data_IF_881978646059
#
_entry.id   IF_881978646059
#
_cell.length_a   1.000
_cell.length_b   1.000
_cell.length_c   1.000
_cell.angle_alpha   90.00
_cell.angle_beta   90.00
_cell.angle_gamma   90.00
#
_symmetry.space_group_name_H-M   'P 1'
#
loop_
_entity.id
_entity.type
_entity.pdbx_description
1 polymer ?
#
# COMPACT_ATOMS: atom_id res chain seq x y z
N UNK A 1 -22.06 14.90 -44.81
CA UNK A 1 -22.76 14.59 -43.30
C UNK A 1 -21.46 13.77 -42.65
N UNK A 2 -20.90 14.77 -41.84
CA UNK A 2 -19.83 14.48 -40.81
C UNK A 2 -20.57 14.00 -39.95
N UNK A 3 -20.26 12.47 -39.04
CA UNK A 3 -20.50 12.02 -38.16
C UNK A 3 -19.73 12.79 -37.05
N UNK A 4 -20.73 13.37 -35.93
CA UNK A 4 -20.23 13.67 -34.97
C UNK A 4 -19.50 13.10 -33.88
N UNK A 5 -17.88 12.80 -33.28
CA UNK A 5 -17.06 12.07 -32.58
C UNK A 5 -18.20 11.75 -31.32
N UNK A 6 -18.20 10.68 -31.19
CA UNK A 6 -18.61 9.56 -30.17
C UNK A 6 -18.19 9.84 -28.82
N UNK A 7 -18.53 10.61 -27.89
CA UNK A 7 -17.76 10.66 -26.58
C UNK A 7 -17.95 9.41 -25.86
N UNK A 8 -15.84 9.73 -25.67
CA UNK A 8 -15.27 8.43 -25.20
C UNK A 8 -15.61 8.54 -23.62
N UNK A 9 -16.23 7.40 -22.57
CA UNK A 9 -16.43 7.52 -21.73
C UNK A 9 -15.14 7.42 -20.93
N UNK A 10 -15.41 7.66 -19.55
CA UNK A 10 -14.11 6.61 -18.56
C UNK A 10 -13.87 5.59 -18.73
N UNK A 11 -15.12 4.99 -18.38
CA UNK A 11 -14.66 3.63 -18.83
C UNK A 11 -14.36 2.98 -19.85
N UNK A 12 -14.37 3.34 -21.75
CA UNK A 12 -13.98 3.42 -22.68
C UNK A 12 -12.46 3.27 -22.61
N UNK A 13 -12.18 4.80 -21.99
CA UNK A 13 -10.21 5.51 -21.94
C UNK A 13 -9.73 4.50 -20.77
N UNK A 14 -10.48 3.63 -19.59
CA UNK A 14 -10.20 2.65 -18.92
C UNK A 14 -9.80 1.55 -19.15
N UNK A 15 -10.61 1.09 -20.30
CA UNK A 15 -9.73 0.18 -20.91
C UNK A 15 -9.10 0.11 -22.29
N UNK A 16 -9.27 1.46 -22.69
CA UNK A 16 -8.51 1.23 -23.90
C UNK A 16 -6.65 1.57 -22.60
N UNK A 17 -6.89 2.17 -21.80
CA UNK A 17 -5.39 1.86 -21.30
C UNK A 17 -5.21 0.45 -20.50
N UNK A 18 -6.02 -0.47 -20.09
CA UNK A 18 -6.04 -1.48 -19.63
C UNK A 18 -5.70 -2.75 -20.92
N UNK A 19 -6.07 -2.19 -22.20
CA UNK A 19 -5.68 -3.23 -23.50
C UNK A 19 -4.09 -2.77 -23.97
N UNK A 20 -3.38 -1.49 -23.10
CA UNK A 20 -2.06 -1.26 -23.79
C UNK A 20 -1.13 -1.76 -22.54
N UNK A 21 -1.45 -2.62 -21.22
CA UNK A 21 -1.04 -2.97 -20.23
C UNK A 21 -1.07 -1.44 -19.03
N UNK A 22 -1.94 -0.70 -18.80
CA UNK A 22 -1.79 0.19 -17.95
C UNK A 22 -2.84 -0.26 -17.38
N UNK A 23 -2.81 -0.32 -15.90
CA UNK A 23 -4.13 -0.33 -14.77
C UNK A 23 -3.70 0.14 -14.04
N UNK A 24 -4.54 1.60 -13.88
CA UNK A 24 -4.84 2.94 -12.95
C UNK A 24 -5.84 2.09 -12.11
N UNK A 25 -5.92 2.47 -11.04
CA UNK A 25 -7.18 2.08 -9.93
C UNK A 25 -7.17 3.54 -8.80
N UNK A 26 -8.27 3.48 -8.59
CA UNK A 26 -8.34 5.09 -7.30
C UNK A 26 -9.14 4.23 -6.40
N UNK A 27 -8.29 4.24 -5.09
CA UNK A 27 -9.24 3.66 -3.74
C UNK A 27 -9.76 4.24 -2.60
N UNK A 28 -10.33 4.81 -2.43
CA UNK A 28 -10.66 5.51 -1.24
C UNK A 28 -11.56 4.52 -0.03
N UNK A 29 -11.11 4.90 1.22
CA UNK A 29 -10.75 4.41 2.32
C UNK A 29 -11.79 5.70 3.67
N UNK A 30 -12.44 4.98 4.53
CA UNK A 30 -12.86 6.20 5.25
C UNK A 30 -13.74 5.20 6.37
N UNK A 31 -13.52 5.73 7.48
CA UNK A 31 -14.00 5.46 8.93
C UNK A 31 -14.40 6.48 10.10
N UNK A 32 -15.39 6.47 10.32
CA UNK A 32 -15.83 7.49 11.46
C UNK A 32 -15.82 6.74 13.04
N UNK A 33 -15.30 7.35 13.79
CA UNK A 33 -15.04 7.00 15.12
C UNK A 33 -15.35 8.12 16.44
N UNK A 34 -16.06 7.21 16.96
CA UNK A 34 -16.35 8.08 18.27
C UNK A 34 -16.17 7.64 19.92
N UNK A 35 -16.11 8.08 21.05
CA UNK A 35 -15.53 7.70 22.23
C UNK A 35 -16.63 7.85 22.92
N UNK A 36 -17.84 6.63 23.03
CA UNK A 36 -18.90 6.78 23.73
C UNK A 36 -18.85 6.59 25.37
N UNK A 37 -17.70 5.62 26.18
CA UNK A 37 -17.93 5.32 27.26
C UNK A 37 -16.52 4.91 27.24
N UNK A 38 -15.48 5.48 28.73
CA UNK A 38 -14.01 5.37 29.05
C UNK A 38 -13.55 6.17 27.81
N UNK A 39 -12.31 5.94 27.42
CA UNK A 39 -10.87 6.38 26.61
C UNK A 39 -10.58 7.59 27.73
N UNK A 40 -9.76 8.33 27.15
CA UNK A 40 -8.62 9.38 27.85
C UNK A 40 -9.74 10.51 27.68
N UNK A 41 -10.88 10.69 26.72
CA UNK A 41 -11.19 12.11 26.62
C UNK A 41 -12.47 11.47 25.80
N UNK A 42 -13.82 12.26 25.62
CA UNK A 42 -14.80 11.99 24.81
C UNK A 42 -14.49 12.57 23.14
N UNK A 43 -14.72 11.90 22.50
CA UNK A 43 -14.77 12.70 21.24
C UNK A 43 -15.24 11.98 19.70
N UNK A 44 -14.95 12.85 18.96
CA UNK A 44 -15.58 12.02 17.38
C UNK A 44 -14.83 12.37 16.80
N UNK A 45 -14.04 11.42 15.61
CA UNK A 45 -13.97 11.97 14.30
C UNK A 45 -13.74 10.92 13.14
N UNK A 46 -13.39 11.92 12.05
CA UNK A 46 -13.70 11.07 11.03
C UNK A 46 -11.89 10.80 9.64
N UNK A 47 -11.72 9.93 9.32
CA UNK A 47 -10.73 9.45 8.90
C UNK A 47 -10.55 8.73 7.59
N UNK A 48 -9.61 9.24 6.82
CA UNK A 48 -9.72 8.21 5.51
C UNK A 48 -8.27 8.48 5.16
N UNK A 49 -8.06 7.20 3.97
CA UNK A 49 -7.13 7.24 3.23
C UNK A 49 -7.13 7.33 1.26
N UNK A 50 -6.87 8.01 0.82
CA UNK A 50 -7.07 8.13 -0.71
C UNK A 50 -5.71 7.57 -1.35
N UNK A 51 -5.88 6.35 -2.29
CA UNK A 51 -4.68 5.96 -2.80
C UNK A 51 -4.93 5.66 -4.17
N UNK A 52 -3.93 6.53 -5.11
CA UNK A 52 -4.00 6.06 -6.50
C UNK A 52 -2.48 5.49 -7.10
N UNK A 53 -3.08 4.36 -7.62
CA UNK A 53 -2.59 3.03 -8.25
C UNK A 53 -2.22 3.05 -9.18
N UNK A 54 -0.89 2.77 -10.29
CA UNK A 54 -0.57 2.20 -11.32
C UNK A 54 0.27 1.29 -11.47
N UNK A 55 -0.37 0.35 -12.21
CA UNK A 55 0.32 -1.10 -12.63
C UNK A 55 0.41 -1.00 -14.10
N UNK A 56 1.82 -1.79 -13.92
CA UNK A 56 2.10 -1.24 -15.70
C UNK A 56 2.97 -2.85 -15.88
N UNK A 57 1.76 -3.59 -16.97
CA UNK A 57 2.28 -4.47 -17.61
C UNK A 57 3.82 -4.21 -18.70
N UNK A 58 5.12 -4.63 -18.42
CA UNK A 58 6.17 -4.43 -19.29
C UNK A 58 6.53 -5.33 -20.21
N UNK A 59 5.25 -6.61 -20.03
CA UNK A 59 5.14 -7.58 -21.41
C UNK A 59 4.60 -6.74 -22.31
N UNK A 60 3.25 -5.95 -22.41
CA UNK A 60 2.64 -5.55 -23.49
C UNK A 60 3.15 -4.00 -23.81
N UNK A 61 3.78 -2.71 -22.66
CA UNK A 61 4.29 -2.19 -22.79
C UNK A 61 6.05 -1.80 -23.39
N UNK A 62 6.69 -2.95 -23.11
CA UNK A 62 8.20 -2.60 -24.03
C UNK A 62 8.91 -4.18 -24.42
N UNK A 63 7.39 -5.24 -24.29
CA UNK A 63 7.68 -6.54 -24.62
C UNK A 63 8.94 -7.52 -23.37
N UNK A 64 8.73 -6.74 -22.21
CA UNK A 64 9.43 -7.74 -21.26
C UNK A 64 9.07 -8.69 -20.49
N UNK A 65 8.76 -9.83 -21.11
CA UNK A 65 7.67 -10.80 -20.29
C UNK A 65 8.35 -10.67 -18.65
N UNK A 66 6.60 -11.16 -18.00
CA UNK A 66 6.93 -11.18 -16.50
C UNK A 66 7.41 -10.16 -15.71
N UNK A 67 7.39 -8.77 -16.74
CA UNK A 67 7.79 -7.50 -15.81
C UNK A 67 6.59 -6.46 -15.40
N UNK A 68 6.80 -6.12 -14.38
CA UNK A 68 5.57 -5.23 -13.96
C UNK A 68 6.25 -4.04 -12.99
N UNK A 69 5.50 -2.51 -13.50
CA UNK A 69 6.27 -2.00 -11.98
C UNK A 69 4.65 -1.03 -11.82
N UNK A 70 5.14 -0.95 -10.68
CA UNK A 70 3.93 0.04 -9.95
C UNK A 70 4.23 0.78 -9.11
N UNK A 71 3.63 1.85 -8.69
CA UNK A 71 3.13 3.10 -8.03
C UNK A 71 2.10 3.46 -7.90
N UNK A 72 2.51 3.64 -6.29
CA UNK A 72 1.12 4.54 -5.71
C UNK A 72 1.68 5.56 -4.93
N UNK A 73 0.75 6.37 -5.50
CA UNK A 73 0.54 7.52 -4.41
C UNK A 73 -0.61 7.27 -3.30
N UNK A 74 -0.57 8.17 -1.98
CA UNK A 74 -1.18 8.04 -0.73
C UNK A 74 -1.64 9.46 -0.51
N UNK A 75 -2.87 9.62 0.13
CA UNK A 75 -3.34 10.81 1.01
C UNK A 75 -3.67 10.23 1.79
N UNK A 76 -3.35 10.71 3.10
CA UNK A 76 -4.21 10.60 4.56
C UNK A 76 -4.50 11.85 5.07
N UNK A 77 -6.39 11.42 5.08
CA UNK A 77 -6.65 12.53 5.89
C UNK A 77 -7.33 12.71 7.09
N UNK A 78 -7.74 13.34 7.69
CA UNK A 78 -9.02 13.54 8.54
C UNK A 78 -8.43 13.31 10.35
N UNK A 79 -9.01 12.91 11.14
CA UNK A 79 -7.86 12.68 12.67
C UNK A 79 -7.75 11.73 13.06
N UNK A 80 -7.19 12.11 14.36
CA UNK A 80 -6.48 10.94 14.87
C UNK A 80 -8.29 10.36 16.26
N UNK A 81 -8.61 9.08 16.00
CA UNK A 81 -8.71 8.47 16.64
C UNK A 81 -8.54 7.90 18.11
N UNK A 82 -6.67 8.19 18.11
CA UNK A 82 -6.34 7.19 19.45
C UNK A 82 -5.59 8.41 20.04
N UNK A 83 -6.18 10.16 19.61
CA UNK A 83 -5.72 11.35 20.65
C UNK A 83 -6.95 10.60 21.55
N UNK A 84 -7.84 10.19 21.57
CA UNK A 84 -9.62 10.56 22.30
C UNK A 84 -9.48 8.88 23.32
N UNK A 85 -9.27 8.08 22.61
CA UNK A 85 -8.94 6.50 22.74
C UNK A 85 -8.18 6.44 24.35
N UNK A 86 -7.06 6.55 23.65
CA UNK A 86 -5.34 6.49 24.54
C UNK A 86 -5.23 4.95 24.25
N UNK A 87 -5.01 4.74 23.31
CA UNK A 87 -4.45 3.23 22.89
C UNK A 87 -3.54 2.87 22.72
N UNK A 88 -2.84 2.11 22.90
CA UNK A 88 -1.45 1.38 22.80
C UNK A 88 -1.37 1.30 21.54
N UNK A 89 -2.56 0.42 21.21
CA UNK A 89 -3.03 -0.67 19.45
C UNK A 89 -3.99 0.30 18.48
N UNK A 90 -3.37 1.40 18.07
CA UNK A 90 -3.95 2.14 16.88
C UNK A 90 -5.43 1.59 16.51
N UNK A 91 -6.28 2.61 16.93
CA UNK A 91 -7.98 2.62 16.97
C UNK A 91 -7.93 2.48 15.41
N UNK A 92 -7.56 2.79 14.54
CA UNK A 92 -8.05 2.26 13.13
C UNK A 92 -6.75 2.15 12.15
N UNK A 93 -6.46 1.18 11.51
CA UNK A 93 -5.51 1.03 10.31
C UNK A 93 -5.10 2.06 9.35
N UNK A 94 -5.97 2.96 8.93
CA UNK A 94 -6.09 3.96 8.51
C UNK A 94 -5.69 5.51 9.20
N UNK A 95 -4.94 5.38 10.21
CA UNK A 95 -4.60 6.51 11.09
C UNK A 95 -3.09 6.25 11.02
N UNK A 96 -2.38 7.74 10.35
CA UNK A 96 -1.61 8.26 9.99
C UNK A 96 -1.18 9.52 9.83
N UNK A 97 0.08 10.11 9.77
CA UNK A 97 0.46 11.93 9.79
C UNK A 97 -0.91 12.06 8.33
N UNK A 98 -1.12 13.07 8.20
CA UNK A 98 -2.30 13.74 7.29
C UNK A 98 -1.17 14.45 6.35
N UNK A 99 -0.62 13.57 5.04
CA UNK A 99 0.13 14.10 4.28
C UNK A 99 -0.23 13.20 2.79
N UNK A 100 0.15 13.87 1.72
CA UNK A 100 0.08 13.41 0.18
C UNK A 100 1.99 12.48 0.38
N UNK A 101 2.07 11.02 -0.16
CA UNK A 101 3.44 10.66 -0.23
C UNK A 101 3.30 9.99 -1.07
N UNK A 102 4.33 9.56 -1.59
CA UNK A 102 4.45 8.26 -2.24
C UNK A 102 4.15 7.08 -1.82
N UNK A 103 3.71 5.97 -1.48
CA UNK A 103 3.81 5.28 -0.68
C UNK A 103 4.61 3.77 -1.21
N UNK A 104 4.35 3.36 -2.13
CA UNK A 104 4.84 2.21 -2.81
C UNK A 104 5.70 2.57 -4.27
N UNK A 105 6.32 2.66 -4.83
CA UNK A 105 7.53 2.38 -6.45
C UNK A 105 8.02 1.68 -6.15
N UNK A 106 8.03 0.39 -6.75
CA UNK A 106 8.88 -0.54 -7.02
C UNK A 106 8.70 -1.45 -8.79
N UNK A 107 9.55 -2.47 -8.95
CA UNK A 107 10.02 -3.44 -10.31
C UNK A 107 9.79 -4.45 -10.16
N UNK A 108 9.26 -5.38 -10.21
CA UNK A 108 9.26 -7.00 -10.32
C UNK A 108 9.00 -7.43 -11.61
N UNK A 109 9.87 -8.88 -11.51
CA UNK A 109 10.28 -9.32 -12.67
C UNK A 109 10.18 -10.86 -12.22
N UNK A 110 8.96 -11.66 -12.64
CA UNK A 110 8.84 -12.60 -12.55
C UNK A 110 9.31 -13.83 -13.43
N UNK A 111 9.81 -14.91 -13.19
CA UNK A 111 10.91 -15.93 -13.83
C UNK A 111 10.50 -17.26 -13.66
N UNK A 112 10.58 -18.24 -14.82
CA UNK A 112 10.39 -19.56 -14.35
C UNK A 112 8.84 -20.18 -14.31
N UNK A 113 8.25 -19.21 -15.39
CA UNK A 113 6.60 -19.83 -15.16
C UNK A 113 5.78 -18.95 -13.78
N UNK A 114 6.34 -17.94 -13.37
CA UNK A 114 5.99 -17.35 -12.16
C UNK A 114 6.60 -17.79 -11.02
N UNK A 115 7.38 -19.04 -10.73
CA UNK A 115 8.09 -19.96 -9.38
C UNK A 115 8.70 -18.80 -8.70
N UNK A 116 9.41 -17.85 -9.59
CA UNK A 116 10.50 -16.92 -8.68
C UNK A 116 9.78 -15.87 -9.36
N UNK A 117 9.73 -14.52 -8.19
CA UNK A 117 9.40 -13.05 -8.48
C UNK A 117 10.46 -12.67 -7.48
N UNK A 118 10.94 -11.43 -8.35
CA UNK A 118 11.80 -10.39 -7.73
C UNK A 118 11.85 -9.43 -7.57
N UNK A 119 11.45 -8.26 -6.63
CA UNK A 119 10.77 -7.36 -6.44
C UNK A 119 11.68 -6.25 -5.79
N UNK A 120 12.26 -4.90 -6.42
CA UNK A 120 13.16 -4.15 -5.88
C UNK A 120 12.64 -2.60 -6.04
N UNK A 121 13.01 -1.89 -5.13
CA UNK A 121 12.30 -0.60 -5.19
C UNK A 121 11.67 -0.30 -3.79
N UNK A 122 10.99 0.76 -3.48
CA UNK A 122 9.78 1.20 -2.11
C UNK A 122 8.66 0.25 -2.31
N UNK A 123 8.60 -0.14 -1.08
CA UNK A 123 7.71 -1.88 -1.27
C UNK A 123 7.09 -1.52 0.18
N UNK A 124 5.74 -1.82 0.54
CA UNK A 124 4.97 -2.23 1.73
C UNK A 124 5.25 -3.67 2.48
N UNK A 125 6.08 -4.08 3.18
CA UNK A 125 6.18 -5.77 3.45
C UNK A 125 4.58 -6.15 3.94
N UNK A 126 3.50 -5.48 4.38
CA UNK A 126 2.75 -5.89 5.25
C UNK A 126 1.75 -6.00 3.82
N UNK A 127 1.94 -5.87 2.72
CA UNK A 127 1.65 -6.42 2.02
C UNK A 127 1.29 -8.05 1.28
N UNK A 128 2.69 -8.13 1.75
CA UNK A 128 2.45 -9.97 1.66
C UNK A 128 3.58 -11.05 2.73
N UNK A 129 4.06 -10.50 3.88
CA UNK A 129 4.07 -10.58 5.28
C UNK A 129 3.32 -10.34 6.19
N UNK A 130 3.60 -11.28 7.44
CA UNK A 130 2.35 -10.67 8.43
C UNK A 130 1.48 -10.33 7.93
N UNK A 131 0.23 -10.91 7.28
CA UNK A 131 -0.54 -10.84 6.70
C UNK A 131 -1.79 -11.59 6.81
N UNK A 132 -3.28 -11.53 7.02
CA UNK A 132 -4.47 -12.20 7.18
C UNK A 132 -5.25 -11.89 6.25
N UNK A 133 -6.29 -12.58 5.36
CA UNK A 133 -7.20 -11.63 4.19
C UNK A 133 -8.42 -11.53 4.99
N UNK A 134 -8.74 -12.07 6.01
CA UNK A 134 -9.93 -11.99 6.45
C UNK A 134 -10.05 -10.98 7.84
N UNK A 135 -8.49 -10.28 8.17
CA UNK A 135 -7.82 -9.80 9.03
C UNK A 135 -8.34 -8.00 8.35
N UNK A 136 -8.70 -7.93 7.08
CA UNK A 136 -8.88 -6.74 6.30
C UNK A 136 -10.17 -6.29 6.91
N UNK A 137 -11.05 -7.21 7.18
CA UNK A 137 -12.38 -6.69 7.81
C UNK A 137 -12.40 -5.80 8.81
N UNK A 138 -11.69 -5.60 9.56
CA UNK A 138 -11.46 -5.28 10.84
C UNK A 138 -10.58 -3.85 10.62
N UNK A 139 -11.64 -2.88 11.94
CA UNK A 139 -10.33 -1.29 11.44
C UNK A 139 -9.38 -1.22 12.41
N UNK A 140 -9.21 -2.16 14.14
CA UNK A 140 -8.15 -1.78 14.67
C UNK A 140 -6.94 -2.67 13.88
N UNK A 141 -5.47 -1.62 14.37
CA UNK A 141 -4.31 -1.61 13.77
C UNK A 141 -3.60 -2.89 13.65
N UNK A 142 -3.89 -3.56 14.94
CA UNK A 142 -3.31 -4.47 14.76
C UNK A 142 -4.03 -6.08 14.18
N UNK A 143 -5.02 -6.16 13.47
CA UNK A 143 -5.66 -6.83 12.30
C UNK A 143 -4.87 -6.86 10.91
N UNK A 144 -4.17 -5.36 10.90
CA UNK A 144 -2.90 -5.52 9.67
C UNK A 144 -1.34 -6.02 10.34
N UNK A 145 -1.23 -5.44 10.94
CA UNK A 145 0.32 -5.69 11.78
C UNK A 145 0.18 -5.86 13.22
N UNK A 146 1.13 -6.62 14.02
CA UNK A 146 1.02 -6.60 15.30
C UNK A 146 2.20 -5.55 16.06
N UNK A 147 1.68 -5.28 17.40
CA UNK A 147 2.68 -4.30 17.71
C UNK A 147 4.04 -4.31 18.15
N UNK A 148 4.74 -6.43 18.44
CA UNK A 148 6.01 -6.55 18.50
C UNK A 148 6.79 -6.43 17.00
N UNK A 149 5.75 -6.44 15.76
CA UNK A 149 6.71 -5.83 15.14
C UNK A 149 6.83 -4.61 14.40
N UNK A 150 4.97 -3.81 14.43
CA UNK A 150 5.04 -2.40 14.21
C UNK A 150 6.49 -1.86 14.56
N UNK A 151 6.31 -1.84 16.06
CA UNK A 151 6.85 -1.20 16.98
C UNK A 151 8.69 -1.90 17.17
N UNK A 152 8.98 -2.46 15.63
CA UNK A 152 10.42 -2.91 15.70
C UNK A 152 11.59 -1.95 15.01
N UNK A 153 12.28 -2.36 14.66
CA UNK A 153 13.53 -1.16 14.52
C UNK A 153 13.36 0.08 15.00
N UNK A 154 14.64 1.23 14.09
CA UNK A 154 14.96 2.47 14.37
C UNK A 154 13.36 3.33 14.63
N UNK A 155 12.75 3.10 13.36
CA UNK A 155 11.68 3.87 12.85
C UNK A 155 10.96 3.56 12.60
N UNK A 156 11.08 2.03 13.11
CA UNK A 156 9.52 0.99 12.15
C UNK A 156 9.73 0.23 11.45
N UNK A 157 9.24 -0.87 10.83
CA UNK A 157 9.41 -1.36 9.56
C UNK A 157 8.86 -0.76 7.88
N UNK A 158 9.57 -0.68 7.06
CA UNK A 158 9.00 -0.74 5.93
C UNK A 158 7.04 -1.32 6.00
N UNK A 159 6.15 -0.56 6.69
CA UNK A 159 4.62 -0.55 6.99
C UNK A 159 3.60 0.97 5.94
N UNK A 160 2.89 0.66 6.33
CA UNK A 160 2.16 1.72 6.06
C UNK A 160 2.07 2.57 7.42
N UNK A 161 2.10 3.91 7.20
CA UNK A 161 2.38 4.90 6.13
C UNK A 161 3.62 4.79 5.56
N UNK A 162 4.77 4.37 6.03
CA UNK A 162 6.56 4.63 6.04
C UNK A 162 6.82 3.50 5.57
N UNK A 163 6.56 3.28 4.51
CA UNK A 163 7.87 2.46 3.71
C UNK A 163 9.15 2.69 3.19
N UNK A 164 9.89 1.17 3.21
CA UNK A 164 11.27 1.76 2.84
C UNK A 164 11.95 1.41 1.15
N UNK A 165 12.75 1.11 1.25
CA UNK A 165 13.53 0.97 -0.15
C UNK A 165 14.09 -0.23 0.12
N UNK A 166 13.95 -1.58 -0.51
CA UNK A 166 14.41 -2.64 -0.35
C UNK A 166 14.08 -3.43 -1.67
N UNK A 167 14.55 -4.81 -1.53
CA UNK A 167 14.83 -5.89 -2.62
C UNK A 167 13.96 -7.32 -1.58
N UNK A 168 12.51 -8.04 -2.34
CA UNK A 168 11.83 -9.16 -1.71
C UNK A 168 12.36 -10.12 -3.42
N UNK A 169 12.49 -11.36 -2.73
CA UNK A 169 12.54 -12.23 -3.48
C UNK A 169 11.28 -13.28 -2.90
N UNK A 170 10.33 -13.95 -3.89
CA UNK A 170 9.38 -15.13 -3.58
C UNK A 170 9.88 -16.18 -4.49
N UNK A 171 9.98 -17.23 -4.02
CA UNK A 171 10.07 -18.91 -4.18
C UNK A 171 9.08 -19.75 -4.34
N UNK A 172 8.72 -20.28 -5.64
CA UNK A 172 7.18 -21.59 -5.62
C UNK A 172 8.11 -22.67 -5.55
N UNK A 173 9.08 -23.41 -4.61
CA UNK A 173 9.12 -24.54 -5.31
C UNK A 173 8.57 -25.61 -5.33
N UNK A 174 7.18 -25.64 -5.01
CA UNK A 174 6.53 -26.59 -4.79
C UNK A 174 4.62 -26.19 -5.05
N UNK A 175 4.07 -27.03 -5.24
CA UNK A 175 2.50 -27.00 -5.53
C UNK A 175 1.89 -26.32 -3.85
N UNK A 176 1.22 -25.31 -3.53
CA UNK A 176 0.90 -24.81 -2.07
C UNK A 176 1.97 -24.30 -1.32
N UNK A 177 3.50 -24.32 -1.73
CA UNK A 177 4.65 -23.94 -1.01
C UNK A 177 5.05 -22.40 -1.63
N UNK A 178 5.70 -21.42 -0.66
CA UNK A 178 5.73 -20.16 -0.69
C UNK A 178 6.61 -19.74 -0.11
N UNK A 179 7.94 -19.71 -0.09
CA UNK A 179 9.26 -19.09 0.42
C UNK A 179 9.32 -17.63 -0.01
N UNK A 180 8.90 -16.67 1.00
CA UNK A 180 9.41 -15.27 0.47
C UNK A 180 10.44 -14.37 1.42
N UNK A 181 11.61 -13.89 1.13
CA UNK A 181 12.58 -13.03 1.92
C UNK A 181 12.12 -12.05 1.40
N UNK A 182 12.84 -10.36 2.60
CA UNK A 182 13.01 -9.22 2.13
C UNK A 182 13.79 -8.43 2.71
N UNK A 183 14.57 -7.69 1.64
CA UNK A 183 15.90 -6.86 3.03
C UNK A 183 15.25 -5.49 2.66
N UNK A 184 15.63 -4.89 3.22
CA UNK A 184 14.64 -3.71 3.53
C UNK A 184 15.41 -2.49 4.11
N UNK A 185 15.79 -1.72 4.09
CA UNK A 185 16.47 -0.62 4.34
C UNK A 185 15.41 -0.30 5.88
N UNK A 186 16.56 -0.06 6.83
CA UNK A 186 16.23 -0.21 8.47
C UNK A 186 14.99 1.61 8.98
N UNK A 187 15.27 1.73 8.09
CA UNK A 187 14.30 3.22 8.11
C UNK A 187 13.94 3.70 7.07
N UNK A 188 12.39 4.20 7.21
CA UNK A 188 11.76 4.51 5.81
C UNK A 188 12.42 5.78 4.41
N UNK A 189 11.93 5.71 3.54
CA UNK A 189 12.40 6.87 2.64
C UNK A 189 12.14 8.51 3.40
N UNK A 190 10.69 8.32 3.62
CA UNK A 190 10.66 10.09 4.17
C UNK A 190 10.45 9.40 5.65
N UNK A 191 11.94 10.84 6.10
CA UNK A 191 12.27 10.12 7.64
C UNK A 191 11.65 11.54 8.34
N UNK A 192 11.28 11.42 9.54
CA UNK A 192 10.68 12.67 10.66
C UNK A 192 11.57 13.11 10.38
N UNK A 193 12.83 13.51 10.62
CA UNK A 193 13.61 14.78 10.66
C UNK A 193 13.70 15.76 9.22
N UNK A 194 12.70 14.92 8.15
CA UNK A 194 12.39 16.01 6.63
C UNK A 194 13.53 15.61 6.04
N UNK A 195 14.45 14.86 5.89
CA UNK A 195 15.75 14.05 5.07
C UNK A 195 14.98 13.18 4.59
N UNK A 196 14.94 12.85 3.37
CA UNK A 196 14.83 12.22 2.07
C UNK A 196 16.06 11.41 1.77
N UNK A 197 16.08 10.32 1.86
CA UNK A 197 16.81 9.57 0.93
C UNK A 197 16.69 9.84 -0.65
N UNK A 198 17.39 10.40 -1.39
CA UNK A 198 17.52 11.19 -2.25
C UNK A 198 17.28 12.95 -2.12
#
# INVERSE_FOLDING_TARGET
MIAAPQAITAKDAEAALVDHGIHPALVYDGAAFGDLSGGERRGTTYLGTLRFQLTLDGSRLAGVSGMTLFVEGLNIHGGHPSRFAGDAQGVSNLEGPARWMLNEGWIQQNLFDNQLSILIGRYDLNTEFYRLQSAGLFLNSSFGIGPEFSQSGRDGPSIFPDTSVGTRIAWKPARGVVLRTAILDGVPVDRADGRKLF
#
